data_IF_395505627223
#
_entry.id   IF_395505627223
#
_cell.length_a   1.000
_cell.length_b   1.000
_cell.length_c   1.000
_cell.angle_alpha   90.00
_cell.angle_beta   90.00
_cell.angle_gamma   90.00
#
_symmetry.space_group_name_H-M   'P 1'
#
loop_
_entity.id
_entity.type
_entity.pdbx_description
1 polymer ?
#
# COMPACT_ATOMS: atom_id res chain seq x y z
N UNK A 1 -1.10 -8.63 37.09
CA UNK A 1 -0.14 -9.23 36.51
C UNK A 1 1.12 -8.72 35.94
N UNK A 2 2.01 -9.02 36.64
CA UNK A 2 3.63 -8.98 36.58
C UNK A 2 3.94 -8.84 35.30
N UNK A 3 4.30 -8.02 34.55
CA UNK A 3 5.18 -7.39 32.89
C UNK A 3 6.43 -8.74 33.60
N UNK A 4 6.19 -9.86 32.46
CA UNK A 4 7.49 -10.66 32.34
C UNK A 4 8.29 -10.14 31.27
N UNK A 5 9.16 -9.18 30.86
CA UNK A 5 10.50 -9.06 30.47
C UNK A 5 10.12 -8.31 29.09
N UNK A 6 11.32 -7.82 28.63
CA UNK A 6 11.73 -6.78 27.85
C UNK A 6 11.20 -6.89 26.34
N UNK A 7 11.22 -8.31 25.78
CA UNK A 7 10.72 -8.34 24.59
C UNK A 7 9.00 -8.28 24.60
N UNK A 8 8.08 -8.51 25.79
CA UNK A 8 6.81 -8.33 25.89
C UNK A 8 6.31 -7.14 25.67
N UNK A 9 7.08 -6.24 26.21
CA UNK A 9 6.98 -4.64 26.40
C UNK A 9 7.31 -4.12 24.67
N UNK A 10 8.05 -4.27 24.14
CA UNK A 10 8.52 -4.07 22.62
C UNK A 10 7.11 -4.76 21.51
N UNK A 11 6.90 -5.88 22.01
CA UNK A 11 5.82 -6.41 21.03
C UNK A 11 4.94 -5.89 21.23
N UNK A 12 4.12 -5.79 22.52
CA UNK A 12 2.59 -4.62 22.62
C UNK A 12 3.02 -3.42 22.31
N UNK A 13 3.93 -3.02 22.59
CA UNK A 13 4.00 -1.39 22.01
C UNK A 13 4.01 -0.84 20.38
N UNK A 14 4.27 -2.20 19.61
CA UNK A 14 4.57 -2.37 18.40
C UNK A 14 3.31 -2.63 17.91
N UNK A 15 2.43 -3.83 18.65
CA UNK A 15 0.74 -3.42 18.42
C UNK A 15 0.15 -3.11 18.29
N UNK A 16 0.33 -1.88 19.42
CA UNK A 16 -0.77 -0.71 19.40
C UNK A 16 -0.18 0.34 18.58
N UNK A 17 1.34 0.81 18.20
CA UNK A 17 1.15 1.06 17.49
C UNK A 17 0.78 0.62 15.58
N UNK A 18 0.40 -0.35 15.08
CA UNK A 18 0.00 -0.99 14.42
C UNK A 18 -1.34 -0.56 14.35
N UNK A 19 -1.87 -1.00 15.16
CA UNK A 19 -3.75 -0.99 15.24
C UNK A 19 -4.28 0.58 15.57
N UNK A 20 -3.19 1.18 16.10
CA UNK A 20 -3.46 3.03 16.06
C UNK A 20 -3.51 3.46 14.54
N UNK A 21 -2.19 2.83 14.11
CA UNK A 21 -1.67 3.74 12.79
C UNK A 21 -3.39 3.50 11.75
N UNK A 22 -3.35 2.12 11.51
CA UNK A 22 -4.55 1.43 10.45
C UNK A 22 -5.84 2.34 10.60
N UNK A 23 -6.30 2.13 12.42
CA UNK A 23 -7.27 3.04 12.54
C UNK A 23 -7.07 4.57 11.49
N UNK A 24 -6.47 5.25 12.59
CA UNK A 24 -6.03 6.81 11.81
C UNK A 24 -5.94 6.70 9.97
N UNK A 25 -5.65 5.55 9.39
CA UNK A 25 -5.77 5.38 7.73
C UNK A 25 -6.80 5.09 7.61
N UNK A 26 -7.65 4.44 8.03
CA UNK A 26 -9.22 4.56 8.04
C UNK A 26 -9.62 5.94 7.82
N UNK A 27 -9.77 6.56 8.65
CA UNK A 27 -10.04 8.06 9.09
C UNK A 27 -9.65 8.89 8.42
N UNK A 28 -8.18 9.13 7.49
CA UNK A 28 -7.59 9.44 6.54
C UNK A 28 -8.34 9.34 5.25
N UNK A 29 -8.88 7.99 5.02
CA UNK A 29 -9.05 7.46 3.59
C UNK A 29 -10.62 7.72 3.57
N UNK A 30 -11.81 7.83 4.90
CA UNK A 30 -12.84 7.40 4.76
C UNK A 30 -13.84 9.04 4.11
N UNK A 31 -12.99 9.97 3.94
CA UNK A 31 -13.87 11.46 3.97
C UNK A 31 -13.65 11.11 2.53
N UNK A 32 -12.69 10.70 1.49
CA UNK A 32 -12.65 10.73 0.08
C UNK A 32 -13.61 8.98 -0.46
N UNK A 33 -13.39 7.79 0.20
CA UNK A 33 -14.07 6.69 0.17
C UNK A 33 -15.57 7.46 0.26
N UNK A 34 -16.25 8.22 1.05
CA UNK A 34 -17.97 8.69 1.71
C UNK A 34 -17.71 9.12 -0.40
N UNK A 35 -17.17 10.16 -0.64
CA UNK A 35 -17.35 11.09 -1.74
C UNK A 35 -17.63 10.16 -3.20
N UNK A 36 -16.96 8.81 -3.10
CA UNK A 36 -17.25 7.81 -4.01
C UNK A 36 -18.19 6.52 -3.94
N UNK A 37 -19.15 6.80 -2.85
CA UNK A 37 -19.98 6.07 -2.23
C UNK A 37 -18.85 4.41 -1.85
N UNK A 38 -18.23 4.78 -1.47
CA UNK A 38 -16.99 3.62 -1.07
C UNK A 38 -17.20 3.98 0.83
N UNK A 39 -16.35 2.98 1.46
CA UNK A 39 -16.24 2.56 2.88
C UNK A 39 -14.89 2.38 3.03
N UNK A 40 -14.69 2.97 3.99
CA UNK A 40 -12.96 2.32 4.50
C UNK A 40 -13.21 1.14 5.37
N UNK A 41 -12.53 0.40 5.22
CA UNK A 41 -12.67 -1.14 6.49
C UNK A 41 -11.71 -1.09 6.50
N UNK A 42 -11.18 -1.38 8.37
CA UNK A 42 -9.94 -1.95 8.72
C UNK A 42 -10.15 -3.34 8.81
N UNK A 43 -8.98 -4.27 8.69
CA UNK A 43 -9.14 -5.14 8.84
C UNK A 43 -9.92 -6.19 8.06
N UNK A 44 -10.04 -5.79 6.63
CA UNK A 44 -11.12 -6.76 5.83
C UNK A 44 -10.41 -8.25 5.40
N UNK A 45 -11.38 -8.94 5.29
CA UNK A 45 -11.19 -10.12 4.82
C UNK A 45 -11.67 -10.67 3.92
N UNK A 46 -11.15 -11.24 2.73
CA UNK A 46 -11.88 -11.60 1.47
C UNK A 46 -10.70 -12.89 0.94
N UNK A 47 -11.33 -14.28 0.99
CA UNK A 47 -10.60 -15.31 1.20
C UNK A 47 -10.39 -15.48 -0.36
N UNK A 48 -11.46 -15.15 -1.24
CA UNK A 48 -10.58 -14.88 -3.04
C UNK A 48 -9.75 -14.16 -3.19
N UNK A 49 -9.13 -13.96 -2.56
CA UNK A 49 -7.66 -13.29 -3.07
C UNK A 49 -6.49 -13.18 -1.68
N UNK A 50 -6.80 -14.45 -0.94
CA UNK A 50 -5.89 -14.53 0.22
C UNK A 50 -6.17 -13.69 1.14
N UNK A 51 -6.55 -13.07 1.74
CA UNK A 51 -7.30 -12.25 2.40
C UNK A 51 -7.81 -13.12 3.91
N UNK A 52 -6.92 -13.70 4.78
CA UNK A 52 -7.86 -14.86 5.44
C UNK A 52 -7.88 -13.85 6.91
N UNK A 53 -8.60 -14.15 7.64
CA UNK A 53 -8.80 -14.08 8.89
C UNK A 53 -7.41 -13.71 9.63
N UNK A 54 -6.27 -14.42 9.22
CA UNK A 54 -5.26 -14.47 10.13
C UNK A 54 -4.29 -13.21 9.86
N UNK A 55 -4.10 -12.90 8.26
CA UNK A 55 -3.87 -12.43 7.56
C UNK A 55 -4.84 -11.36 6.46
N UNK A 56 -5.61 -10.22 7.40
CA UNK A 56 -6.54 -9.52 6.54
C UNK A 56 -5.60 -8.33 6.11
N UNK A 57 -6.65 -7.61 5.29
CA UNK A 57 -5.93 -5.95 4.81
C UNK A 57 -5.65 -5.24 5.60
N UNK A 58 -4.70 -4.41 5.77
CA UNK A 58 -4.90 -3.37 7.04
C UNK A 58 -6.15 -2.37 6.94
N UNK A 59 -6.29 -1.87 5.55
CA UNK A 59 -7.52 -1.11 5.23
C UNK A 59 -7.65 -1.21 4.10
N UNK A 60 -9.45 -1.34 3.24
CA UNK A 60 -9.23 -1.58 1.98
C UNK A 60 -10.85 -0.08 2.01
N UNK A 61 -10.80 0.06 0.96
CA UNK A 61 -11.75 0.74 0.35
C UNK A 61 -12.99 -0.40 -0.48
N UNK A 62 -14.37 -0.09 -0.28
CA UNK A 62 -14.97 -1.45 -0.58
C UNK A 62 -16.70 -0.91 -0.44
N UNK A 63 -17.31 -1.39 -1.17
CA UNK A 63 -19.06 -0.86 -1.40
C UNK A 63 -19.66 -1.05 0.21
N UNK A 64 -19.08 -1.97 1.16
CA UNK A 64 -19.48 -2.65 2.28
C UNK A 64 -18.94 -1.93 3.27
N UNK A 65 -19.17 -1.86 4.44
CA UNK A 65 -18.52 -1.42 5.70
C UNK A 65 -18.62 -3.08 6.10
N UNK A 66 -18.96 -4.18 6.43
CA UNK A 66 -18.77 -5.17 6.77
C UNK A 66 -17.44 -6.08 6.68
N UNK A 67 -16.76 -6.68 7.67
CA UNK A 67 -15.28 -6.97 7.43
C UNK A 67 -15.02 -8.07 6.34
N UNK A 68 -16.01 -8.63 6.01
CA UNK A 68 -15.82 -9.75 5.28
C UNK A 68 -16.45 -9.26 3.52
N UNK A 69 -15.98 -9.29 2.79
CA UNK A 69 -15.45 -8.74 1.61
C UNK A 69 -15.44 -9.74 0.45
N UNK A 70 -16.55 -9.35 -0.76
CA UNK A 70 -15.99 -10.28 -2.16
C UNK A 70 -15.10 -9.16 -2.76
N UNK A 71 -14.14 -10.10 -3.61
CA UNK A 71 -13.07 -8.80 -4.79
C UNK A 71 -13.68 -7.97 -5.22
N UNK A 72 -14.83 -8.49 -5.91
CA UNK A 72 -15.58 -7.33 -6.50
C UNK A 72 -15.85 -6.11 -5.79
N UNK A 73 -15.98 -6.55 -5.03
CA UNK A 73 -16.51 -4.98 -4.30
C UNK A 73 -15.71 -4.24 -3.75
N UNK A 74 -14.02 -4.66 -3.79
CA UNK A 74 -12.75 -4.09 -3.30
C UNK A 74 -12.56 -3.58 -4.44
N UNK A 75 -12.59 -1.88 -4.28
CA UNK A 75 -11.91 -0.70 -5.02
C UNK A 75 -10.70 -0.58 -4.54
N UNK A 76 -9.64 -0.72 -3.84
CA UNK A 76 -8.44 -0.69 -3.59
C UNK A 76 -7.93 -1.29 -2.24
N UNK A 77 -6.80 -1.54 -1.64
CA UNK A 77 -6.07 -2.31 -0.72
C UNK A 77 -5.08 -1.18 -0.28
N UNK A 78 -4.77 -1.03 1.01
CA UNK A 78 -3.70 -0.25 1.66
C UNK A 78 -2.73 -1.48 2.82
N UNK A 79 -1.76 -1.64 2.36
CA UNK A 79 -0.85 -1.96 3.69
C UNK A 79 -0.34 -0.93 4.27
N UNK A 80 -0.54 -0.62 5.87
CA UNK A 80 0.22 0.43 6.32
C UNK A 80 1.23 0.33 7.10
N UNK A 81 2.41 0.88 6.63
CA UNK A 81 3.49 0.92 7.48
C UNK A 81 3.92 2.30 8.20
N UNK A 82 2.49 2.73 8.66
CA UNK A 82 3.06 4.06 9.43
C UNK A 82 3.97 3.51 10.49
N UNK A 83 4.37 4.97 11.32
CA UNK A 83 5.20 4.72 12.50
C UNK A 83 4.90 5.94 13.12
N UNK A 84 5.03 5.67 14.78
CA UNK A 84 5.24 7.44 15.19
C UNK A 84 6.85 8.42 14.72
N UNK A 85 6.13 9.24 13.99
CA UNK A 85 6.80 9.96 13.38
C UNK A 85 7.96 10.88 14.69
N UNK A 86 7.11 11.60 15.24
CA UNK A 86 7.11 12.90 16.46
C UNK A 86 7.70 11.89 17.74
N UNK A 87 8.82 12.20 18.29
CA UNK A 87 9.34 12.06 19.53
C UNK A 87 8.77 12.81 20.47
N UNK A 88 8.31 12.80 21.58
CA UNK A 88 8.20 13.88 22.91
C UNK A 88 8.92 12.92 24.30
N UNK A 89 9.45 13.95 24.75
CA UNK A 89 9.42 13.38 26.40
C UNK A 89 9.03 14.40 27.46
N UNK A 90 8.25 13.47 28.10
CA UNK A 90 7.98 14.30 29.74
C UNK A 90 8.96 14.61 30.90
N UNK A 91 9.65 15.61 30.61
CA UNK A 91 10.76 16.13 31.45
C UNK A 91 9.72 17.47 32.66
N UNK A 92 10.18 17.10 33.80
CA UNK A 92 9.85 18.30 34.68
C UNK A 92 7.96 18.85 34.12
N UNK A 93 7.51 18.19 34.53
CA UNK A 93 5.70 18.12 33.66
C UNK A 93 5.81 18.97 32.14
N UNK A 94 6.67 18.79 31.54
CA UNK A 94 6.19 19.34 30.73
C UNK A 94 7.30 18.90 28.85
N UNK A 95 5.89 19.11 28.37
CA UNK A 95 6.53 18.02 26.89
C UNK A 95 7.68 18.55 25.93
N UNK A 96 8.45 18.59 26.08
CA UNK A 96 9.27 18.91 24.87
C UNK A 96 9.88 17.50 23.70
N UNK A 97 9.60 18.26 22.27
CA UNK A 97 9.74 17.72 21.54
C UNK A 97 11.29 17.24 21.09
N UNK A 98 11.82 15.62 21.01
CA UNK A 98 13.27 15.70 20.38
C UNK A 98 12.74 15.81 19.27
N UNK A 99 12.30 15.71 18.06
CA UNK A 99 11.96 15.88 16.76
C UNK A 99 11.12 14.29 16.04
N UNK A 100 11.60 14.40 14.67
CA UNK A 100 11.12 13.18 13.87
C UNK A 100 11.29 12.00 13.79
N UNK A 101 11.24 11.10 12.79
CA UNK A 101 11.66 10.48 12.47
C UNK A 101 13.24 9.83 12.86
N UNK A 102 14.19 11.50 12.30
CA UNK A 102 15.78 10.99 12.41
C UNK A 102 15.92 10.67 14.25
N UNK A 103 15.42 11.11 14.80
CA UNK A 103 15.81 10.94 16.53
C UNK A 103 15.19 9.56 16.67
N UNK A 104 14.60 9.01 15.98
CA UNK A 104 14.13 7.32 16.31
C UNK A 104 15.76 6.22 16.75
N UNK A 105 15.63 5.62 17.51
CA UNK A 105 16.65 4.60 17.87
C UNK A 105 16.78 3.68 16.80
N UNK A 106 16.18 3.71 16.15
CA UNK A 106 15.61 2.25 14.96
C UNK A 106 14.91 2.61 14.00
N UNK A 107 15.26 2.56 12.54
CA UNK A 107 14.10 3.29 11.21
C UNK A 107 12.61 2.87 11.70
N UNK A 108 11.90 4.00 11.19
CA UNK A 108 10.44 3.49 11.55
C UNK A 108 9.53 3.62 10.16
N UNK A 109 8.61 2.75 9.89
CA UNK A 109 8.03 2.83 8.62
C UNK A 109 8.73 2.17 7.69
N UNK A 110 8.53 3.05 6.24
CA UNK A 110 9.05 2.50 5.32
C UNK A 110 10.46 2.94 4.60
N UNK A 111 11.36 2.88 6.56
CA UNK A 111 12.39 3.50 6.78
C UNK A 111 13.42 1.92 7.07
N UNK A 112 11.88 1.26 7.39
CA UNK A 112 12.47 0.07 7.65
C UNK A 112 12.58 -1.08 7.05
N UNK A 113 14.04 -1.96 6.44
CA UNK A 113 13.27 -2.79 5.20
C UNK A 113 12.66 -4.20 5.61
N UNK A 114 12.10 -4.73 7.14
CA UNK A 114 11.69 -5.75 7.42
C UNK A 114 10.09 -5.27 7.85
N UNK A 115 9.79 -3.83 7.48
CA UNK A 115 8.45 -3.92 7.15
C UNK A 115 8.32 -3.15 5.86
N UNK A 116 8.99 -3.05 4.86
CA UNK A 116 9.31 -2.95 3.19
C UNK A 116 9.13 -4.76 3.04
N UNK A 117 9.81 -5.45 3.16
CA UNK A 117 9.46 -6.85 2.82
C UNK A 117 8.50 -7.32 3.29
N UNK A 118 8.00 -7.26 4.40
CA UNK A 118 6.80 -7.45 4.51
C UNK A 118 5.63 -7.09 4.30
N UNK A 119 5.11 -5.93 3.26
CA UNK A 119 4.55 -5.45 3.17
C UNK A 119 4.46 -6.05 1.71
N UNK A 120 5.62 -5.88 0.92
CA UNK A 120 5.76 -6.66 -0.10
C UNK A 120 5.59 -8.36 -0.81
N UNK A 121 5.88 -8.69 -0.02
CA UNK A 121 5.36 -10.25 0.37
C UNK A 121 3.89 -10.03 0.87
N UNK A 122 3.23 -9.84 1.48
CA UNK A 122 1.51 -9.69 1.54
C UNK A 122 0.81 -9.08 0.34
N UNK A 123 1.49 -8.15 -0.65
CA UNK A 123 0.82 -7.88 -1.83
C UNK A 123 1.18 -8.85 -2.54
N UNK A 124 2.90 -9.91 -2.77
CA UNK A 124 2.47 -10.54 -3.98
C UNK A 124 2.10 -11.48 -3.56
N UNK A 125 1.27 -12.26 -2.38
CA UNK A 125 0.46 -13.15 -1.74
C UNK A 125 -0.99 -12.28 -2.26
N UNK A 126 -0.94 -11.61 -2.34
CA UNK A 126 -2.42 -11.43 -3.09
C UNK A 126 -2.62 -11.39 -3.97
N UNK A 127 -1.43 -11.03 -4.73
CA UNK A 127 -1.58 -11.15 -6.50
C UNK A 127 -1.66 -12.55 -6.63
N UNK A 128 -0.62 -13.28 -6.11
CA UNK A 128 -0.61 -14.90 -6.96
C UNK A 128 -2.22 -15.39 -6.21
N UNK A 129 -2.97 -15.39 -5.65
CA UNK A 129 -4.09 -15.69 -4.63
C UNK A 129 -4.87 -15.93 -5.56
N UNK A 130 -5.19 -15.36 -6.58
CA UNK A 130 -6.99 -15.55 -7.80
C UNK A 130 -6.16 -14.48 -8.95
N UNK A 131 -6.62 -14.55 -9.68
CA UNK A 131 -7.22 -13.47 -11.02
C UNK A 131 -8.17 -12.78 -10.75
N UNK A 132 -9.19 -12.24 -9.85
CA UNK A 132 -9.62 -11.40 -9.16
C UNK A 132 -8.88 -10.69 -8.65
N UNK A 133 -7.76 -10.74 -7.62
CA UNK A 133 -6.83 -9.80 -7.53
C UNK A 133 -6.25 -8.88 -8.29
N UNK A 134 -6.23 -9.21 -9.38
CA UNK A 134 -6.00 -8.50 -10.68
C UNK A 134 -5.90 -7.33 -10.86
N UNK A 135 -7.15 -6.95 -10.99
CA UNK A 135 -7.79 -5.37 -11.29
C UNK A 135 -7.98 -4.40 -9.78
N UNK A 136 -7.44 -5.04 -8.44
CA UNK A 136 -7.83 -4.40 -7.48
C UNK A 136 -6.42 -3.60 -6.81
N UNK A 137 -6.22 -2.48 -7.24
CA UNK A 137 -4.88 -1.53 -7.12
C UNK A 137 -4.12 -2.08 -5.22
N UNK A 138 -3.01 -2.02 -5.50
CA UNK A 138 -2.43 -2.27 -3.97
C UNK A 138 -1.48 -1.15 -3.66
N UNK A 139 -1.67 -0.56 -2.79
CA UNK A 139 -0.51 0.70 -2.30
C UNK A 139 -0.29 0.38 -0.87
N UNK A 140 1.06 0.19 -0.50
CA UNK A 140 1.79 0.32 0.75
C UNK A 140 1.58 1.78 0.95
N UNK A 141 1.01 2.46 2.06
CA UNK A 141 0.76 3.45 2.96
C UNK A 141 1.60 3.53 4.15
N UNK A 142 2.73 4.62 4.23
CA UNK A 142 3.73 4.74 5.12
C UNK A 142 3.28 6.70 5.49
N UNK A 143 4.06 6.82 6.27
CA UNK A 143 4.46 8.57 6.71
C UNK A 143 5.62 8.63 7.24
N UNK A 144 6.52 7.79 6.74
CA UNK A 144 8.15 8.66 6.43
C UNK A 144 8.66 8.33 5.16
N UNK A 145 9.83 8.88 4.83
CA UNK A 145 10.76 8.39 3.13
C UNK A 145 11.11 6.87 3.41
N UNK A 146 11.08 6.57 2.37
CA UNK A 146 12.46 5.54 2.27
C UNK A 146 13.75 5.40 2.38
N UNK A 147 14.07 4.34 1.90
CA UNK A 147 16.42 4.15 1.82
C UNK A 147 16.29 4.18 0.56
N UNK A 148 17.41 5.41 0.59
CA UNK A 148 17.81 5.04 -1.05
C UNK A 148 18.08 3.65 -1.88
N UNK A 149 18.28 2.76 -1.16
CA UNK A 149 18.33 0.96 -1.65
C UNK A 149 17.08 0.96 -2.02
N UNK A 150 15.85 1.32 -1.33
CA UNK A 150 14.64 0.95 -2.21
C UNK A 150 14.22 1.73 -3.27
N UNK A 151 14.71 3.20 -3.79
CA UNK A 151 14.38 3.73 -4.89
C UNK A 151 13.96 3.10 -6.15
N UNK A 152 14.89 2.18 -6.70
CA UNK A 152 15.26 1.18 -8.09
C UNK A 152 13.67 -0.07 -7.62
N UNK A 153 13.78 -0.26 -6.05
CA UNK A 153 12.92 -1.60 -6.42
C UNK A 153 11.26 -0.92 -6.67
N UNK A 154 10.76 -0.29 -5.62
CA UNK A 154 9.76 0.55 -5.45
C UNK A 154 9.01 1.00 -7.01
N UNK A 155 10.19 1.29 -8.20
CA UNK A 155 10.04 1.37 -9.06
C UNK A 155 9.76 0.25 -10.36
N UNK A 156 10.96 -0.70 -10.31
CA UNK A 156 10.37 -2.04 -10.55
C UNK A 156 9.38 -2.37 -10.14
N UNK A 157 8.64 -2.95 -8.83
CA UNK A 157 7.45 -3.00 -8.27
C UNK A 157 6.09 -2.72 -8.44
N UNK A 158 6.29 -1.10 -9.04
CA UNK A 158 5.25 -0.62 -9.65
C UNK A 158 5.29 -0.81 -11.05
N UNK A 159 6.18 -0.59 -12.08
CA UNK A 159 6.21 -1.20 -13.64
C UNK A 159 5.54 -2.45 -13.66
N UNK A 160 5.92 -3.59 -12.26
CA UNK A 160 5.52 -4.68 -12.86
C UNK A 160 3.80 -5.01 -12.38
N UNK A 161 3.56 -3.80 -12.24
CA UNK A 161 1.90 -4.11 -11.54
C UNK A 161 1.53 -4.36 -10.16
N UNK A 162 2.79 -4.83 -9.79
CA UNK A 162 2.84 -5.96 -8.15
C UNK A 162 2.08 -4.82 -7.31
N UNK A 163 2.59 -4.02 -7.00
CA UNK A 163 1.86 -2.53 -5.86
C UNK A 163 1.70 -1.46 -6.74
N UNK A 164 0.85 -0.68 -6.97
CA UNK A 164 0.59 0.73 -7.82
C UNK A 164 1.14 1.42 -6.94
N UNK A 165 1.71 1.66 -5.54
CA UNK A 165 2.31 2.75 -4.76
C UNK A 165 2.96 2.57 -3.87
N UNK A 166 4.29 3.27 -3.51
CA UNK A 166 4.44 3.34 -2.07
C UNK A 166 4.11 4.85 -1.68
N UNK A 167 2.73 4.65 -0.86
CA UNK A 167 2.98 6.19 -0.44
C UNK A 167 3.38 6.97 0.67
N UNK A 168 3.64 8.15 1.15
CA UNK A 168 4.18 8.42 2.57
C UNK A 168 3.18 9.71 2.53
N UNK A 169 2.22 9.71 3.55
CA UNK A 169 1.41 11.13 4.16
C UNK A 169 2.39 11.38 5.02
N UNK A 170 3.47 12.21 5.01
CA UNK A 170 4.25 13.16 6.01
C UNK A 170 4.09 14.62 5.48
N UNK A 171 3.50 15.33 5.91
CA UNK A 171 3.38 16.84 5.85
C UNK A 171 4.57 17.62 6.65
N UNK A 172 5.87 17.98 6.37
CA UNK A 172 6.59 18.15 6.90
C UNK A 172 6.92 17.90 7.96
N UNK A 173 7.92 16.68 7.75
CA UNK A 173 8.95 16.35 9.21
C UNK A 173 9.37 17.75 9.76
N UNK A 174 9.77 18.62 11.14
CA UNK A 174 10.34 19.68 11.59
C UNK A 174 12.04 19.94 11.34
N UNK A 175 12.62 18.14 10.89
CA UNK A 175 13.80 18.10 10.57
C UNK A 175 14.44 18.14 9.22
N UNK A 176 13.22 18.34 8.34
CA UNK A 176 13.54 17.62 6.87
C UNK A 176 14.25 18.70 6.07
N UNK A 177 13.73 20.19 6.20
CA UNK A 177 13.59 21.22 5.38
C UNK A 177 13.44 20.90 4.14
N UNK A 178 12.52 20.16 3.80
CA UNK A 178 12.12 19.91 2.20
C UNK A 178 12.76 18.92 1.64
N UNK A 179 13.87 18.29 2.04
CA UNK A 179 15.03 17.71 1.38
C UNK A 179 14.77 16.23 1.08
N UNK A 180 13.75 15.51 1.87
CA UNK A 180 13.20 14.39 1.63
C UNK A 180 12.50 14.11 0.47
N UNK A 181 13.10 12.91 -0.50
CA UNK A 181 12.64 12.54 -1.91
C UNK A 181 10.85 12.98 -1.96
N UNK A 182 11.05 13.88 -2.65
CA UNK A 182 9.28 13.54 -3.28
C UNK A 182 8.82 12.93 -4.04
N UNK A 183 9.52 11.71 -5.10
CA UNK A 183 9.17 10.93 -5.65
C UNK A 183 10.02 10.66 -6.15
N UNK A 184 9.94 8.86 -6.86
CA UNK A 184 11.26 8.29 -7.40
C UNK A 184 11.14 8.81 -8.80
N UNK A 185 11.82 8.33 -9.84
CA UNK A 185 12.04 8.62 -11.26
C UNK A 185 10.39 8.07 -12.05
N UNK A 186 9.99 6.52 -11.56
CA UNK A 186 9.51 6.61 -12.30
C UNK A 186 7.91 6.34 -11.54
N UNK A 187 7.60 7.07 -10.35
CA UNK A 187 6.26 7.10 -9.51
C UNK A 187 6.66 6.03 -8.20
N UNK A 188 7.12 4.91 -8.51
CA UNK A 188 7.03 3.81 -7.27
C UNK A 188 6.68 4.28 -5.97
N UNK A 189 7.48 5.54 -5.24
CA UNK A 189 7.48 6.06 -4.25
C UNK A 189 6.66 7.75 -4.42
N UNK A 190 5.46 8.06 -3.94
CA UNK A 190 5.24 9.20 -4.04
C UNK A 190 4.91 9.67 -2.18
N UNK A 191 5.60 11.27 -2.08
CA UNK A 191 5.53 11.69 -0.85
C UNK A 191 4.44 12.95 -0.92
N UNK A 192 3.03 12.98 -0.21
CA UNK A 192 2.32 13.72 -0.05
C UNK A 192 2.04 14.44 1.11
N UNK A 193 1.82 15.67 1.15
CA UNK A 193 2.03 17.25 1.97
C UNK A 193 1.56 17.59 2.12
N UNK A 194 0.08 17.13 1.49
CA UNK A 194 -1.59 17.76 2.29
C UNK A 194 -2.36 16.54 1.63
N UNK A 195 -3.74 16.49 2.30
CA UNK A 195 -5.00 15.80 1.97
C UNK A 195 -5.43 15.94 0.27
N UNK A 196 -5.27 16.92 -0.15
CA UNK A 196 -5.59 17.45 -1.65
C UNK A 196 -4.45 16.65 -2.59
N UNK A 197 -3.17 16.49 -2.27
CA UNK A 197 -2.44 15.66 -3.13
C UNK A 197 -2.59 14.45 -2.96
N UNK A 198 -3.04 13.82 -1.51
CA UNK A 198 -3.37 12.52 -1.39
C UNK A 198 -4.70 12.01 -2.07
N UNK A 199 -6.09 13.11 -2.25
CA UNK A 199 -7.12 12.80 -2.64
C UNK A 199 -6.93 12.74 -4.08
N UNK A 200 -6.11 13.75 -5.19
CA UNK A 200 -5.61 13.60 -6.22
C UNK A 200 -5.09 12.27 -7.09
N UNK A 201 -4.02 11.86 -5.81
CA UNK A 201 -3.98 10.04 -6.38
C UNK A 201 -4.55 9.13 -5.70
N UNK A 202 -5.52 8.92 -5.10
CA UNK A 202 -6.87 8.23 -4.82
C UNK A 202 -7.54 8.13 -6.64
N UNK A 203 -7.76 9.82 -6.71
CA UNK A 203 -8.70 9.84 -7.72
C UNK A 203 -8.21 9.41 -8.88
N UNK A 204 -6.86 9.57 -9.25
CA UNK A 204 -6.26 9.08 -10.53
C UNK A 204 -6.53 7.61 -10.42
N UNK A 205 -5.88 6.90 -9.25
CA UNK A 205 -5.51 5.29 -8.96
C UNK A 205 -6.82 4.70 -9.37
N UNK A 206 -8.46 5.70 -8.79
CA UNK A 206 -9.50 4.46 -9.43
C UNK A 206 -10.20 5.12 -10.44
N UNK A 207 -9.44 6.00 -11.43
CA UNK A 207 -9.95 6.39 -12.35
C UNK A 207 -9.87 5.37 -13.51
N UNK A 208 -8.54 4.63 -13.97
CA UNK A 208 -7.99 3.57 -14.38
C UNK A 208 -8.61 2.26 -14.14
N UNK A 209 -8.81 1.39 -15.16
CA UNK A 209 -8.68 0.27 -15.10
C UNK A 209 -7.06 -0.62 -14.97
N UNK A 210 -6.84 -1.31 -13.70
CA UNK A 210 -5.90 -2.08 -14.07
C UNK A 210 -5.82 -3.31 -13.65
N UNK A 211 -4.64 -3.87 -14.26
CA UNK A 211 -4.55 -5.38 -14.52
C UNK A 211 -3.04 -6.05 -14.29
N UNK A 212 -3.02 -7.08 -13.35
CA UNK A 212 -1.69 -7.77 -13.62
C UNK A 212 -1.60 -9.10 -13.63
N UNK A 213 -1.03 -9.46 -14.09
CA UNK A 213 -0.84 -10.76 -14.72
C UNK A 213 0.79 -11.34 -14.57
N UNK A 214 0.94 -12.60 -14.28
CA UNK A 214 2.72 -12.72 -13.49
C UNK A 214 2.63 -14.32 -14.77
N UNK A 215 2.45 -14.11 -16.21
CA UNK A 215 3.17 -15.11 -16.74
C UNK A 215 4.55 -14.75 -17.63
N UNK A 216 5.66 -15.98 -17.24
CA UNK A 216 6.52 -15.80 -17.61
C UNK A 216 6.57 -17.04 -18.96
N UNK A 217 5.60 -16.68 -20.27
CA UNK A 217 5.65 -17.42 -21.29
C UNK A 217 7.02 -17.10 -21.68
N UNK A 218 7.70 -18.20 -22.28
CA UNK A 218 8.34 -17.94 -23.51
C UNK A 218 7.95 -17.28 -24.73
N UNK A 219 9.03 -15.75 -25.19
CA UNK A 219 8.92 -14.76 -26.57
C UNK A 219 8.28 -15.34 -27.25
N UNK A 220 8.20 -16.94 -27.87
CA UNK A 220 7.89 -17.46 -29.07
C UNK A 220 5.97 -17.45 -28.88
N UNK A 221 5.88 -18.06 -27.80
CA UNK A 221 4.11 -17.96 -27.03
C UNK A 221 4.00 -16.90 -27.33
N UNK A 222 4.48 -15.76 -26.50
CA UNK A 222 4.23 -14.27 -26.09
C UNK A 222 3.81 -13.88 -27.84
N UNK A 223 4.55 -14.00 -28.44
CA UNK A 223 4.58 -13.30 -29.59
C UNK A 223 2.85 -13.65 -30.42
N UNK A 224 3.29 -15.25 -30.34
CA UNK A 224 1.69 -15.73 -30.94
C UNK A 224 0.41 -15.29 -30.55
N UNK A 225 0.32 -15.15 -29.54
CA UNK A 225 -0.46 -14.14 -28.36
C UNK A 225 -0.83 -12.88 -28.60
N UNK A 226 -0.28 -12.42 -28.92
CA UNK A 226 -0.02 -10.88 -29.64
C UNK A 226 -0.24 -10.76 -31.15
N UNK A 227 -0.35 -11.38 -31.91
CA UNK A 227 -0.51 -12.13 -33.23
C UNK A 227 -2.06 -11.60 -33.50
N UNK A 228 -2.54 -13.03 -32.23
CA UNK A 228 -3.85 -13.55 -31.99
C UNK A 228 -5.05 -11.93 -31.54
N UNK A 229 -4.20 -11.42 -30.92
CA UNK A 229 -5.09 -10.15 -30.26
C UNK A 229 -4.75 -8.65 -31.10
N UNK A 230 -3.86 -8.77 -31.77
CA UNK A 230 -3.53 -7.40 -32.52
C UNK A 230 -4.90 -7.83 -34.16
N UNK A 231 -5.19 -9.15 -33.74
CA UNK A 231 -6.96 -9.09 -35.48
C UNK A 231 -7.90 -8.79 -34.43
N UNK A 232 -7.98 -8.24 -33.13
CA UNK A 232 -9.30 -7.52 -32.93
C UNK A 232 -9.15 -6.76 -32.98
N UNK A 233 -10.18 -5.56 -33.24
CA UNK A 233 -10.33 -4.04 -34.13
C UNK A 233 -9.80 -2.56 -33.10
N UNK A 234 -10.36 -2.81 -32.29
CA UNK A 234 -10.20 -2.13 -31.17
C UNK A 234 -9.39 -1.78 -30.18
N UNK A 235 -8.56 -1.09 -29.57
CA UNK A 235 -7.60 -1.27 -28.60
C UNK A 235 -7.38 -2.21 -27.48
N UNK A 236 -8.50 -1.99 -26.70
CA UNK A 236 -9.63 -2.25 -25.59
C UNK A 236 -10.16 -4.17 -25.82
N UNK A 237 -10.38 -3.84 -26.98
CA UNK A 237 -10.72 -5.49 -27.63
C UNK A 237 -9.29 -6.12 -27.45
N UNK A 238 -8.62 -5.95 -27.99
CA UNK A 238 -7.11 -6.41 -28.36
C UNK A 238 -6.59 -6.42 -26.94
N UNK A 239 -6.86 -5.55 -25.92
CA UNK A 239 -5.50 -5.80 -24.68
C UNK A 239 -6.84 -6.84 -23.73
N UNK A 240 -8.06 -6.92 -23.93
CA UNK A 240 -8.80 -7.43 -23.23
C UNK A 240 -8.50 -9.34 -24.13
N UNK A 241 -8.48 -9.68 -25.53
CA UNK A 241 -7.97 -10.53 -26.21
C UNK A 241 -6.49 -11.15 -25.72
N UNK A 242 -5.54 -10.25 -25.31
CA UNK A 242 -4.20 -10.72 -25.29
C UNK A 242 -4.64 -10.79 -23.20
N UNK A 243 -5.22 -10.80 -22.59
CA UNK A 243 -5.15 -10.99 -21.44
C UNK A 243 -5.84 -12.34 -21.17
N UNK A 244 -7.02 -12.62 -21.79
CA UNK A 244 -7.81 -13.76 -21.87
C UNK A 244 -6.85 -14.90 -22.43
N UNK A 245 -5.85 -14.84 -23.88
CA UNK A 245 -5.07 -15.55 -23.63
C UNK A 245 -3.92 -16.18 -22.74
N UNK A 246 -3.31 -14.95 -22.51
CA UNK A 246 -2.18 -15.05 -21.48
C UNK A 246 -1.96 -15.56 -20.08
N UNK A 247 -3.62 -15.94 -19.78
CA UNK A 247 -4.04 -16.58 -18.57
C UNK A 247 -4.89 -18.28 -18.28
N UNK A 248 -4.55 -18.46 -19.73
CA UNK A 248 -4.97 -19.74 -20.25
C UNK A 248 -3.44 -20.54 -20.51
#
# INVERSE_FOLDING_TARGET
KSYKGKKSTLQSRNALIGNFTEKYSVDLLQKFASSKGLCAVQGAICNEIGLSPQSPADVVLCKSKQREQKAKDIAAIFEVKMSIVWNWELKNNQLICLGDFKTHKGNPGLLRSDSMLKAIGKSINIRVSSYSASPIPIIILGNTPITESYIPKVDHLFHAGIIQGFWSVNPNPLDSNGDNLKQTPDNGFVRMNSYDELEQNLENLLSEKHEFFSSMKPRRELGRIIEIANREPEFEAKAEKFLLLIRK
#
